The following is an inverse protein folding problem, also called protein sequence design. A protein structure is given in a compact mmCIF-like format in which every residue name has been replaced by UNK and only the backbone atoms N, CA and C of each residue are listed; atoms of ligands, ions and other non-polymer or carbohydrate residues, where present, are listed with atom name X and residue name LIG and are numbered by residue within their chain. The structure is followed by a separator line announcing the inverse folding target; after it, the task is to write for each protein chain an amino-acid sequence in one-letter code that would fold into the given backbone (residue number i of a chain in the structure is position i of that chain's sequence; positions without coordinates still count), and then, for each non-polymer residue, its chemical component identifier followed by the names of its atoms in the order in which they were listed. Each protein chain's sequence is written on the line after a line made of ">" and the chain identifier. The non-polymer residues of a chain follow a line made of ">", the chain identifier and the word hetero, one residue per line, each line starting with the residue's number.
data_IF_524874854889
#
_entry.id   IF_524874854889
#
_cell.length_a   1.000
_cell.length_b   1.000
_cell.length_c   1.000
_cell.angle_alpha   90.00
_cell.angle_beta   90.00
_cell.angle_gamma   90.00
#
_symmetry.space_group_name_H-M   'P 1'
#
loop_
_entity.id
_entity.type
_entity.pdbx_description
1 polymer ?
#
# COMPACT_ATOMS: atom_id res chain seq x y z
N UNK A 1 -36.66 -18.44 52.64
CA UNK A 1 -35.27 -18.46 52.98
C UNK A 1 -34.33 -17.33 51.88
N UNK A 2 -33.62 -16.66 52.12
CA UNK A 2 -32.71 -16.16 51.25
C UNK A 2 -31.77 -16.68 50.61
N UNK A 3 -31.66 -16.95 49.40
CA UNK A 3 -30.40 -17.37 48.71
C UNK A 3 -29.65 -16.30 48.59
N UNK A 4 -28.35 -16.83 49.37
CA UNK A 4 -27.00 -15.78 49.20
C UNK A 4 -26.39 -15.92 47.92
N UNK A 5 -26.07 -15.29 47.01
CA UNK A 5 -25.89 -15.28 46.28
C UNK A 5 -23.98 -15.08 46.68
N UNK A 6 -23.30 -16.25 46.81
CA UNK A 6 -21.45 -15.86 46.95
C UNK A 6 -21.26 -14.82 45.52
N UNK A 7 -20.80 -13.78 46.21
CA UNK A 7 -20.37 -13.10 44.64
C UNK A 7 -18.57 -13.20 45.42
N UNK A 8 -18.29 -14.27 44.51
CA UNK A 8 -16.47 -14.91 44.43
C UNK A 8 -15.73 -13.86 43.41
N UNK A 9 -15.72 -12.95 44.12
CA UNK A 9 -14.57 -11.90 43.36
C UNK A 9 -13.01 -12.45 42.63
N UNK A 10 -12.71 -11.93 41.68
CA UNK A 10 -11.46 -12.44 41.18
C UNK A 10 -10.36 -12.01 42.26
N UNK A 11 -9.24 -12.90 42.02
CA UNK A 11 -8.21 -12.66 43.24
C UNK A 11 -7.32 -11.61 42.12
N UNK A 12 -6.09 -11.09 42.92
CA UNK A 12 -5.36 -10.36 42.38
C UNK A 12 -4.44 -11.22 41.68
N UNK A 13 -3.99 -12.58 42.29
CA UNK A 13 -3.56 -13.42 41.43
C UNK A 13 -3.67 -14.06 40.41
N UNK A 14 -5.23 -14.20 40.27
CA UNK A 14 -5.85 -14.52 38.88
C UNK A 14 -5.61 -13.71 37.94
N UNK A 15 -6.15 -12.18 38.18
CA UNK A 15 -5.85 -11.40 37.25
C UNK A 15 -4.21 -11.46 36.39
N UNK A 16 -3.12 -11.78 37.73
CA UNK A 16 -1.74 -11.48 36.95
C UNK A 16 -1.35 -12.25 35.71
N UNK A 17 -2.32 -13.93 36.19
CA UNK A 17 -1.95 -15.02 36.13
C UNK A 17 -3.00 -14.53 34.33
N UNK A 18 -3.81 -14.41 33.63
CA UNK A 18 -4.38 -14.33 33.14
C UNK A 18 -3.54 -13.09 32.08
N UNK A 19 -3.27 -11.82 32.24
CA UNK A 19 -2.23 -11.04 32.06
C UNK A 19 -0.99 -12.05 31.22
N UNK A 20 -0.14 -12.18 31.75
CA UNK A 20 0.55 -13.00 31.75
C UNK A 20 0.52 -13.74 30.74
N UNK A 21 -0.56 -14.70 30.45
CA UNK A 21 -0.78 -15.80 29.67
C UNK A 21 -1.40 -14.98 28.60
N UNK A 22 -1.85 -13.73 28.32
CA UNK A 22 -2.01 -13.13 26.90
C UNK A 22 -0.77 -12.51 26.62
N UNK A 23 0.00 -12.12 27.77
CA UNK A 23 1.17 -11.31 26.82
C UNK A 23 2.09 -12.60 25.77
N UNK A 24 1.85 -13.47 26.97
CA UNK A 24 3.09 -14.89 25.96
C UNK A 24 2.18 -15.02 24.80
N UNK A 25 0.68 -15.20 24.60
CA UNK A 25 0.04 -15.80 23.39
C UNK A 25 0.12 -14.23 22.37
N UNK A 26 0.12 -13.16 22.86
CA UNK A 26 0.47 -12.09 21.95
C UNK A 26 1.88 -11.58 21.33
N UNK A 27 2.87 -12.45 21.96
CA UNK A 27 4.20 -12.73 21.99
C UNK A 27 4.91 -13.42 20.79
N UNK A 28 3.53 -14.44 20.62
CA UNK A 28 3.94 -15.69 19.68
C UNK A 28 3.05 -14.93 17.96
N UNK A 29 1.91 -14.41 18.47
CA UNK A 29 0.99 -14.03 17.64
C UNK A 29 1.08 -12.40 16.32
N UNK A 30 1.75 -11.64 17.28
CA UNK A 30 2.23 -10.66 16.72
C UNK A 30 3.01 -10.58 15.81
N UNK A 31 4.12 -11.03 15.82
CA UNK A 31 5.22 -11.16 14.63
C UNK A 31 4.56 -11.58 13.24
N UNK A 32 3.47 -12.61 13.45
CA UNK A 32 3.63 -13.42 12.49
C UNK A 32 1.96 -12.78 11.34
N UNK A 33 1.44 -11.86 12.53
CA UNK A 33 0.76 -10.71 11.65
C UNK A 33 1.01 -9.91 10.67
N UNK A 34 2.25 -9.65 11.71
CA UNK A 34 2.35 -8.19 11.18
C UNK A 34 3.94 -8.65 9.66
N UNK A 35 4.10 -9.93 9.54
CA UNK A 35 4.57 -10.52 8.41
C UNK A 35 4.07 -10.77 6.94
N UNK A 36 2.47 -11.07 7.82
CA UNK A 36 1.65 -11.30 6.32
C UNK A 36 0.90 -10.08 5.99
N UNK A 37 0.97 -8.80 7.18
CA UNK A 37 0.40 -7.58 6.27
C UNK A 37 1.39 -7.20 5.39
N UNK A 38 2.66 -7.18 5.50
CA UNK A 38 3.75 -6.29 4.91
C UNK A 38 3.65 -7.22 3.41
N UNK A 39 3.62 -8.94 3.34
CA UNK A 39 3.30 -9.19 1.97
C UNK A 39 2.24 -9.13 1.10
N UNK A 40 0.91 -8.62 2.09
CA UNK A 40 0.01 -8.66 1.56
C UNK A 40 0.45 -7.07 0.31
N UNK A 41 0.83 -6.06 1.54
CA UNK A 41 1.14 -4.49 0.99
C UNK A 41 1.73 -4.75 -0.56
N UNK A 42 2.50 -5.20 0.05
CA UNK A 42 4.19 -5.59 -1.46
C UNK A 42 2.98 -5.93 -2.51
N UNK A 43 2.19 -7.21 -2.16
CA UNK A 43 1.37 -7.71 -3.39
C UNK A 43 0.74 -6.29 -3.91
N UNK A 44 -0.20 -6.01 -3.22
CA UNK A 44 -1.12 -4.87 -3.57
C UNK A 44 -0.66 -4.08 -4.26
N UNK A 45 0.49 -3.14 -3.73
CA UNK A 45 1.56 -2.18 -4.54
C UNK A 45 1.92 -2.74 -6.18
N UNK A 46 2.59 -4.06 -6.48
CA UNK A 46 2.59 -4.94 -7.63
C UNK A 46 1.45 -4.30 -8.56
N UNK A 47 0.13 -5.34 -8.32
CA UNK A 47 -0.76 -4.97 -8.84
C UNK A 47 -0.94 -3.21 -9.23
N UNK A 48 -1.34 -3.26 -8.10
CA UNK A 48 -1.38 -1.36 -8.55
C UNK A 48 -0.70 -0.60 -9.61
N UNK A 49 0.82 -0.89 -9.31
CA UNK A 49 1.88 -0.30 -10.36
C UNK A 49 1.30 -0.83 -11.75
N UNK A 50 1.52 -2.02 -11.85
CA UNK A 50 0.79 -2.81 -13.19
C UNK A 50 -0.12 -2.34 -13.71
N UNK A 51 -1.29 -1.93 -13.17
CA UNK A 51 -2.66 -1.31 -13.52
C UNK A 51 -2.17 0.13 -13.97
N UNK A 52 -1.59 0.93 -13.37
CA UNK A 52 -1.26 2.22 -13.50
C UNK A 52 -0.27 2.27 -14.96
N UNK A 53 0.74 1.74 -15.03
CA UNK A 53 1.67 1.45 -16.02
C UNK A 53 0.32 1.18 -17.31
N UNK A 54 -0.69 0.12 -17.20
CA UNK A 54 -1.70 0.31 -18.29
C UNK A 54 -2.23 1.34 -18.94
N UNK A 55 -2.61 2.05 -17.98
CA UNK A 55 -3.02 3.81 -17.89
C UNK A 55 -2.35 4.47 -18.71
N UNK A 56 -1.05 4.31 -18.59
CA UNK A 56 0.13 5.23 -19.15
C UNK A 56 0.47 4.89 -20.39
N UNK A 57 -0.10 3.17 -20.71
CA UNK A 57 0.44 3.05 -21.96
C UNK A 57 -1.20 3.33 -22.95
N UNK A 58 -2.43 3.10 -22.13
CA UNK A 58 -3.63 3.50 -22.87
C UNK A 58 -3.05 5.18 -23.35
N UNK A 59 -3.36 5.86 -22.20
CA UNK A 59 -2.79 7.80 -22.29
C UNK A 59 -2.07 7.61 -24.05
N UNK A 60 -0.62 7.09 -23.75
CA UNK A 60 0.35 7.25 -24.85
C UNK A 60 -0.46 7.34 -26.05
N UNK A 61 -1.13 5.67 -26.51
CA UNK A 61 -2.26 5.58 -27.21
C UNK A 61 -3.39 5.98 -28.33
N UNK A 62 -4.05 6.89 -27.34
CA UNK A 62 -5.05 8.36 -27.65
C UNK A 62 -4.10 9.16 -27.70
N UNK A 63 -3.26 9.76 -26.85
CA UNK A 63 -2.69 11.03 -26.79
C UNK A 63 -1.33 11.37 -28.11
N UNK A 64 -0.74 9.83 -28.64
CA UNK A 64 0.38 10.07 -28.96
C UNK A 64 1.57 10.08 -28.25
N UNK A 65 1.58 10.27 -26.46
CA UNK A 65 2.74 10.84 -25.92
C UNK A 65 2.39 10.48 -24.24
N UNK A 66 3.97 9.88 -23.86
CA UNK A 66 3.37 9.81 -22.46
C UNK A 66 3.29 10.86 -21.59
N UNK A 67 2.27 10.69 -20.72
CA UNK A 67 2.11 11.84 -19.63
C UNK A 67 3.09 12.04 -19.04
N UNK A 68 3.01 13.27 -18.41
CA UNK A 68 4.46 14.11 -17.84
C UNK A 68 4.51 13.96 -16.11
N UNK A 69 3.51 13.75 -15.87
CA UNK A 69 3.02 13.48 -14.42
C UNK A 69 1.89 12.16 -14.18
N UNK A 70 1.98 11.68 -13.63
CA UNK A 70 0.79 10.45 -13.17
C UNK A 70 -0.38 11.06 -13.03
N UNK A 71 -0.57 12.56 -12.57
CA UNK A 71 -1.78 13.22 -12.44
C UNK A 71 -2.49 14.03 -13.42
N UNK A 72 -1.79 13.59 -14.58
CA UNK A 72 -2.24 13.69 -16.26
C UNK A 72 -2.80 12.44 -16.66
N UNK A 73 -3.43 11.55 -15.94
CA UNK A 73 -4.00 10.19 -15.64
C UNK A 73 -5.16 9.90 -15.53
N UNK A 74 -5.75 11.46 -14.35
CA UNK A 74 -6.82 11.59 -13.82
C UNK A 74 -7.22 12.78 -13.94
N UNK A 75 -6.14 14.11 -14.41
CA UNK A 75 -7.07 15.48 -15.22
C UNK A 75 -6.08 15.46 -16.58
N UNK A 76 -7.26 16.24 -17.31
CA UNK A 76 -6.43 16.46 -18.66
C UNK A 76 -5.53 17.47 -18.41
N UNK A 77 -4.43 17.30 -18.80
CA UNK A 77 -3.50 18.51 -19.21
C UNK A 77 -3.71 19.24 -20.02
N UNK A 78 -3.21 20.79 -19.60
CA UNK A 78 -3.08 22.09 -20.48
C UNK A 78 -2.26 21.09 -22.04
N UNK A 79 -3.12 21.71 -23.38
CA UNK A 79 -2.55 21.03 -24.49
C UNK A 79 -2.53 19.61 -25.04
N UNK A 80 -3.29 19.19 -24.58
CA UNK A 80 -4.08 17.59 -24.78
C UNK A 80 -4.85 17.34 -25.33
N UNK A 81 -4.98 17.29 -26.80
CA UNK A 81 -6.13 17.97 -27.45
C UNK A 81 -7.06 15.90 -27.76
N UNK A 82 -6.33 15.15 -27.70
CA UNK A 82 -7.04 13.54 -27.87
C UNK A 82 -7.25 13.18 -26.05
N UNK A 83 -7.55 14.07 -24.88
CA UNK A 83 -7.20 13.25 -24.02
C UNK A 83 -9.12 12.83 -23.67
N UNK A 84 -9.15 11.28 -23.52
CA UNK A 84 -10.09 10.41 -23.18
C UNK A 84 -10.28 10.32 -21.64
N UNK A 85 -9.61 10.60 -21.06
CA UNK A 85 -9.80 10.09 -19.52
C UNK A 85 -11.21 10.62 -18.95
N UNK A 86 -11.32 10.48 -17.54
CA UNK A 86 -9.66 9.94 -16.76
C UNK A 86 -9.80 8.56 -17.02
N UNK A 87 -8.06 8.04 -16.89
CA UNK A 87 -7.84 6.57 -17.15
C UNK A 87 -7.08 6.18 -15.34
N UNK A 88 -7.12 7.16 -15.02
CA UNK A 88 -7.22 6.55 -13.30
C UNK A 88 -8.45 7.71 -12.87
N UNK A 89 -9.33 6.94 -11.53
CA UNK A 89 -10.69 7.86 -11.56
C UNK A 89 -10.01 8.67 -10.34
N UNK A 90 -9.28 8.47 -9.27
CA UNK A 90 -9.43 9.35 -8.45
C UNK A 90 -7.51 9.61 -7.90
N UNK A 91 -7.47 10.78 -7.41
CA UNK A 91 -6.12 10.79 -7.12
C UNK A 91 -5.10 10.06 -6.14
N UNK A 92 -6.71 9.66 -5.37
CA UNK A 92 -5.81 8.77 -4.10
C UNK A 92 -5.52 6.94 -4.37
N UNK A 93 -5.93 7.03 -5.97
CA UNK A 93 -5.59 5.46 -6.44
C UNK A 93 -4.04 6.07 -7.03
N UNK A 94 -2.91 7.37 -6.98
CA UNK A 94 -1.66 7.18 -7.48
C UNK A 94 -0.91 7.20 -6.02
N UNK A 95 -1.79 6.82 -5.14
CA UNK A 95 -0.63 6.43 -3.73
C UNK A 95 -0.72 4.43 -3.70
N UNK A 96 0.50 4.78 -3.16
CA UNK A 96 0.43 3.04 -2.92
C UNK A 96 0.16 2.62 -1.68
N UNK A 97 0.13 1.38 -1.36
CA UNK A 97 -0.80 0.82 0.09
C UNK A 97 -0.13 1.62 1.49
N UNK A 98 0.70 2.03 1.32
CA UNK A 98 1.34 2.55 2.91
C UNK A 98 1.32 4.11 2.72
N UNK A 99 0.25 4.71 1.53
CA UNK A 99 -0.16 5.93 1.51
C UNK A 99 1.05 6.94 0.89
N UNK A 100 2.38 6.90 -0.01
CA UNK A 100 3.05 7.45 -0.36
C UNK A 100 2.92 7.60 -1.88
N UNK A 101 3.11 8.64 -2.37
CA UNK A 101 2.89 9.13 -3.64
C UNK A 101 3.49 7.91 -4.91
N UNK A 102 3.26 7.81 -5.62
CA UNK A 102 3.76 7.10 -6.31
C UNK A 102 4.52 8.30 -7.14
N UNK A 103 5.72 7.58 -7.85
CA UNK A 103 6.64 8.16 -9.10
C UNK A 103 6.62 8.10 -10.39
N UNK A 104 6.21 8.61 -11.58
CA UNK A 104 6.60 8.06 -12.88
C UNK A 104 8.05 8.81 -13.02
N UNK A 105 9.49 7.90 -14.04
CA UNK A 105 10.42 8.29 -14.01
C UNK A 105 10.34 8.31 -15.61
N UNK A 106 11.05 9.38 -16.15
CA UNK A 106 10.83 8.72 -17.64
C UNK A 106 12.64 9.99 -18.27
N UNK A 107 13.12 8.76 -18.96
CA UNK A 107 13.07 7.48 -19.22
C UNK A 107 13.30 6.70 -17.87
N UNK A 108 12.59 5.66 -18.07
CA UNK A 108 12.80 4.29 -17.03
C UNK A 108 14.15 3.68 -17.42
N UNK A 109 14.74 2.80 -16.62
CA UNK A 109 15.68 2.06 -16.55
C UNK A 109 15.81 0.87 -17.67
N UNK A 110 14.51 0.12 -17.39
CA UNK A 110 14.20 -0.91 -18.50
C UNK A 110 12.98 -0.50 -19.47
N UNK A 111 12.72 0.77 -19.66
CA UNK A 111 12.31 1.03 -20.60
C UNK A 111 11.49 2.60 -20.68
N UNK A 112 10.67 2.61 -21.21
CA UNK A 112 10.29 4.10 -22.06
C UNK A 112 10.11 5.14 -20.72
N UNK A 113 9.47 4.21 -19.64
CA UNK A 113 8.99 4.73 -18.54
C UNK A 113 9.10 3.92 -17.47
N UNK A 114 9.06 3.84 -15.98
CA UNK A 114 8.66 2.92 -15.18
C UNK A 114 8.14 3.97 -13.82
N UNK A 115 7.18 3.20 -12.99
CA UNK A 115 6.47 3.84 -12.44
C UNK A 115 7.04 2.95 -10.84
N UNK A 116 7.39 3.79 -9.36
CA UNK A 116 8.07 3.29 -8.74
C UNK A 116 6.96 3.60 -6.99
N UNK A 117 7.16 2.65 -6.16
CA UNK A 117 6.65 2.78 -5.23
C UNK A 117 8.19 2.81 -4.23
N UNK A 118 8.17 3.70 -3.17
CA UNK A 118 9.96 3.68 -2.73
C UNK A 118 8.87 2.81 -1.12
N UNK A 119 7.89 1.70 -1.48
CA UNK A 119 7.73 1.23 0.16
C UNK A 119 7.57 1.86 1.40
N UNK A 120 7.57 1.14 2.69
CA UNK A 120 6.81 2.00 3.66
C UNK A 120 7.10 3.22 4.25
N UNK A 121 8.61 3.33 3.94
CA UNK A 121 8.94 4.52 4.04
C UNK A 121 9.18 5.83 3.52
N UNK A 122 8.76 5.63 2.37
CA UNK A 122 8.57 6.62 0.98
C UNK A 122 10.00 6.95 0.72
N UNK A 123 11.02 6.29 0.91
CA UNK A 123 12.50 7.00 0.55
C UNK A 123 13.36 5.92 -1.08
N UNK A 124 13.88 6.36 -1.94
CA UNK A 124 14.46 5.03 -2.32
C UNK A 124 15.26 4.52 -1.61
N UNK A 125 15.23 3.03 -2.17
CA UNK A 125 16.36 1.99 -1.37
C UNK A 125 15.46 0.97 -0.35
N UNK A 126 16.33 0.63 0.79
CA UNK A 126 15.03 -0.28 1.43
C UNK A 126 15.43 -1.12 1.69
N UNK A 127 14.51 -2.32 2.69
CA UNK A 127 14.61 -3.58 2.90
C UNK A 127 13.47 -4.03 3.40
N UNK A 128 12.92 -5.13 3.00
CA UNK A 128 11.89 -5.60 3.39
C UNK A 128 10.30 -4.90 3.15
N UNK A 129 9.68 -4.01 3.47
CA UNK A 129 8.46 -3.27 3.50
C UNK A 129 8.94 -2.42 2.85
N UNK A 130 10.11 -1.92 3.05
CA UNK A 130 10.73 0.03 2.81
C UNK A 130 11.50 -0.50 1.16
N UNK A 131 11.63 -1.69 0.93
CA UNK A 131 12.59 -1.24 -0.23
C UNK A 131 11.52 -0.83 -1.53
N UNK A 132 11.97 -0.46 -2.50
CA UNK A 132 11.54 0.00 -3.44
C UNK A 132 10.54 -0.87 -4.39
N UNK A 133 9.73 -0.87 -5.42
CA UNK A 133 8.48 -1.91 -6.31
C UNK A 133 8.94 -0.81 -7.49
N UNK A 134 8.89 -1.61 -8.27
CA UNK A 134 8.57 -1.32 -9.37
C UNK A 134 7.83 -1.72 -10.86
N UNK A 135 7.10 -1.35 -12.02
CA UNK A 135 5.87 -1.80 -12.38
C UNK A 135 6.84 -3.22 -13.59
N UNK A 136 7.52 -3.01 -13.14
CA UNK A 136 8.46 -4.00 -14.27
C UNK A 136 8.73 -5.90 -13.64
N UNK A 137 8.53 -5.84 -12.36
CA UNK A 137 8.94 -6.61 -11.23
C UNK A 137 7.65 -7.88 -11.34
#
# INVERSE_FOLDING_TARGET
>A
MPSFYRNDGFTLIELIVVIALVAVLAAVVAPNLLGKASDANRKSAVIQLEKIASSVELYRLETGRYPEQLEDLVKRPTGVERWNGPYVRKLSLLKDPWGNDLVLRRPGENGPFEIVSYGGDGRPGGEGDDADILNWE
#
